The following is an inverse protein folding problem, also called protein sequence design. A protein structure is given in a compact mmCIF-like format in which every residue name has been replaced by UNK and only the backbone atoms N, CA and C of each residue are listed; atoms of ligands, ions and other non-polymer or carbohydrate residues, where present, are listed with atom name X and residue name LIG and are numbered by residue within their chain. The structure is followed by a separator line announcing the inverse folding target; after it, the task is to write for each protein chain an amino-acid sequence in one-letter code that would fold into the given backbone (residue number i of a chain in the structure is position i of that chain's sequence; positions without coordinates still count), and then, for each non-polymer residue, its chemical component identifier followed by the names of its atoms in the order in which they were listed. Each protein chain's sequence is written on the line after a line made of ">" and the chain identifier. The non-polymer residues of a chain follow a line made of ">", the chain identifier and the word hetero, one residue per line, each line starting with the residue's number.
data_IF_290186490517
#
_entry.id   IF_290186490517
#
_cell.length_a   1.000
_cell.length_b   1.000
_cell.length_c   1.000
_cell.angle_alpha   90.00
_cell.angle_beta   90.00
_cell.angle_gamma   90.00
#
_symmetry.space_group_name_H-M   'P 1'
#
loop_
_entity.id
_entity.type
_entity.pdbx_description
1 polymer ?
#
# COMPACT_ATOMS: atom_id res chain seq x y z
N UNK A 1 26.60 12.57 0.99
CA UNK A 1 25.29 13.06 0.55
C UNK A 1 24.85 12.09 0.30
N UNK A 2 23.49 11.78 0.71
CA UNK A 2 22.98 10.18 0.62
C UNK A 2 22.31 10.26 -0.49
N UNK A 3 22.37 9.54 -1.68
CA UNK A 3 21.66 9.50 -2.92
C UNK A 3 20.13 9.06 -2.26
N UNK A 4 19.05 10.03 -2.48
CA UNK A 4 17.92 9.73 -2.46
C UNK A 4 17.83 8.37 -3.30
N UNK A 5 17.16 7.38 -3.16
CA UNK A 5 17.12 6.39 -4.28
C UNK A 5 15.93 6.97 -4.92
N UNK A 6 16.14 7.04 -6.29
CA UNK A 6 15.07 7.19 -6.77
C UNK A 6 13.99 6.46 -6.77
N UNK A 7 12.49 6.60 -6.30
CA UNK A 7 11.42 5.48 -6.15
C UNK A 7 11.04 5.25 -7.75
N UNK A 8 11.52 3.86 -7.47
CA UNK A 8 11.45 2.76 -8.47
C UNK A 8 10.25 2.78 -8.17
N UNK A 9 9.31 2.84 -9.21
CA UNK A 9 7.95 3.53 -9.43
C UNK A 9 7.26 2.35 -9.92
N UNK A 10 7.74 0.55 -9.88
CA UNK A 10 7.54 -0.15 -10.29
C UNK A 10 6.57 -0.65 -9.03
N UNK A 11 6.13 -0.15 -7.93
CA UNK A 11 5.63 -0.63 -6.70
C UNK A 11 3.90 0.22 -6.80
N UNK A 12 3.37 -0.08 -8.13
CA UNK A 12 1.89 0.44 -8.90
C UNK A 12 1.10 -0.69 -8.94
N UNK A 13 1.70 -1.79 -8.57
CA UNK A 13 1.25 -3.55 -8.94
C UNK A 13 1.74 -4.38 -7.93
N UNK A 14 1.16 -4.64 -7.00
CA UNK A 14 1.24 -6.24 -6.34
C UNK A 14 0.26 -7.16 -6.44
N UNK A 15 0.53 -8.02 -7.27
CA UNK A 15 -0.33 -9.14 -7.91
C UNK A 15 -1.46 -8.89 -8.75
N UNK A 16 -1.07 -7.29 -9.86
CA UNK A 16 -2.01 -6.87 -10.32
C UNK A 16 -2.87 -5.68 -9.72
N UNK A 17 -2.76 -5.42 -8.47
CA UNK A 17 -3.55 -4.48 -7.73
C UNK A 17 -2.94 -3.10 -8.36
N UNK A 18 -3.23 -2.60 -9.51
CA UNK A 18 -3.09 -0.84 -9.54
C UNK A 18 -3.95 0.23 -8.33
N UNK A 19 -2.83 0.83 -8.00
CA UNK A 19 -2.94 1.59 -7.10
C UNK A 19 -4.38 2.40 -7.24
N UNK A 20 -5.67 2.73 -7.09
CA UNK A 20 -6.57 3.71 -7.23
C UNK A 20 -6.24 5.23 -7.92
N UNK A 21 -7.07 6.24 -8.11
CA UNK A 21 -6.95 7.39 -8.55
C UNK A 21 -7.22 8.13 -7.53
N UNK A 22 -8.00 7.46 -5.91
CA UNK A 22 -8.03 8.13 -4.69
C UNK A 22 -7.42 7.05 -3.69
N UNK A 23 -6.59 8.27 -2.21
CA UNK A 23 -6.20 7.52 -0.96
C UNK A 23 -7.04 6.75 -0.77
N UNK A 24 -6.80 5.18 -0.13
CA UNK A 24 -7.81 4.24 0.38
C UNK A 24 -8.27 5.16 1.79
N UNK A 25 -7.01 5.77 2.66
CA UNK A 25 -7.21 6.42 3.74
C UNK A 25 -7.87 7.01 4.08
N UNK A 26 -7.88 8.26 3.28
CA UNK A 26 -8.19 9.35 3.42
C UNK A 26 -9.50 9.79 1.96
N UNK A 27 -9.58 9.41 1.17
CA UNK A 27 -10.17 10.01 0.14
C UNK A 27 -9.85 11.10 -0.85
N UNK A 28 -8.47 11.08 -0.72
CA UNK A 28 -8.13 12.65 -1.27
C UNK A 28 -7.20 11.90 -2.84
N UNK A 29 -7.89 12.52 -3.84
CA UNK A 29 -7.56 12.38 -5.47
C UNK A 29 -6.01 12.48 -5.61
N UNK A 30 -6.02 11.30 -5.94
CA UNK A 30 -4.44 10.91 -6.10
C UNK A 30 -4.08 10.34 -7.41
N UNK A 31 -4.39 11.19 -8.69
CA UNK A 31 -4.57 10.32 -10.27
C UNK A 31 -3.61 9.71 -11.09
N UNK A 32 -2.37 10.34 -10.50
CA UNK A 32 -1.24 9.35 -11.31
C UNK A 32 -0.03 8.99 -10.16
N UNK A 33 1.08 8.92 -10.41
CA UNK A 33 2.27 8.44 -9.78
C UNK A 33 2.75 9.89 -8.43
N UNK A 34 3.34 10.78 -9.51
CA UNK A 34 3.46 12.19 -8.63
C UNK A 34 2.89 12.47 -7.36
N UNK A 35 1.62 12.40 -7.89
CA UNK A 35 -0.32 13.45 -6.88
C UNK A 35 0.39 12.16 -5.84
N UNK A 36 0.43 10.69 -5.82
CA UNK A 36 0.44 9.60 -5.10
C UNK A 36 1.33 9.86 -4.30
N UNK A 37 2.40 10.34 -4.83
CA UNK A 37 4.20 10.11 -3.84
C UNK A 37 3.71 11.26 -3.09
N UNK A 38 3.83 12.78 -3.76
CA UNK A 38 3.52 14.04 -2.50
C UNK A 38 2.48 13.42 -1.52
N UNK A 39 1.63 13.38 -2.14
CA UNK A 39 0.26 12.99 -0.88
C UNK A 39 0.91 11.99 0.54
N UNK A 40 1.71 11.01 0.19
CA UNK A 40 1.89 9.55 0.96
C UNK A 40 3.30 10.46 1.97
N UNK A 41 3.93 11.43 1.14
CA UNK A 41 5.31 11.77 1.73
C UNK A 41 4.50 13.32 2.74
N UNK A 42 3.39 13.86 2.33
CA UNK A 42 2.82 14.09 3.43
C UNK A 42 1.86 13.92 4.62
N UNK A 43 1.17 12.62 4.21
CA UNK A 43 0.36 11.81 5.28
C UNK A 43 1.13 10.73 6.09
N UNK A 44 1.41 10.41 5.69
CA UNK A 44 2.59 9.02 5.60
C UNK A 44 1.65 7.70 5.80
N UNK A 45 0.45 8.19 4.41
CA UNK A 45 -0.55 6.84 4.47
C UNK A 45 -0.29 5.95 3.91
N UNK A 46 -0.37 4.77 4.02
CA UNK A 46 -0.19 4.06 2.73
C UNK A 46 1.34 3.25 3.13
N UNK A 47 2.06 4.08 3.11
CA UNK A 47 3.63 3.47 3.66
C UNK A 47 3.97 2.68 4.32
N UNK A 48 5.23 1.14 3.30
CA UNK A 48 5.86 0.72 4.37
C UNK A 48 6.53 0.96 5.27
N UNK A 49 6.80 0.51 6.64
CA UNK A 49 7.58 1.07 7.57
C UNK A 49 8.88 0.47 7.07
N UNK A 50 9.24 -0.81 5.90
CA UNK A 50 10.56 -1.19 5.87
C UNK A 50 11.09 0.07 4.76
N UNK A 51 10.94 -0.02 3.70
CA UNK A 51 11.16 0.51 2.59
C UNK A 51 10.73 2.39 2.05
N UNK A 52 9.41 2.32 2.87
CA UNK A 52 8.96 3.99 2.96
C UNK A 52 8.35 3.65 1.18
N UNK A 53 7.79 2.65 0.91
CA UNK A 53 7.13 2.75 -0.71
C UNK A 53 5.69 2.09 -0.24
N UNK A 54 5.17 2.05 -1.68
CA UNK A 54 3.61 1.98 -1.31
C UNK A 54 3.48 0.80 -0.74
N UNK A 55 2.45 0.22 0.29
CA UNK A 55 1.51 -0.52 1.07
C UNK A 55 0.43 -0.24 0.75
N UNK A 56 0.11 -1.60 -0.92
CA UNK A 56 -1.35 -1.63 -0.89
C UNK A 56 -2.31 -1.94 0.47
N UNK A 57 -4.05 -1.82 0.00
CA UNK A 57 -4.97 -2.19 1.05
C UNK A 57 -4.73 -3.49 0.93
N UNK A 58 -4.51 -4.79 2.11
CA UNK A 58 -4.96 -5.70 2.50
C UNK A 58 -3.55 -6.42 1.38
N UNK A 59 -2.91 -5.83 1.34
CA UNK A 59 -1.55 -6.51 0.53
C UNK A 59 -0.08 -6.00 1.05
N UNK A 60 -0.18 -5.63 2.45
CA UNK A 60 0.93 -5.60 2.63
C UNK A 60 1.79 -6.50 3.18
N UNK A 61 1.00 -7.64 3.58
CA UNK A 61 1.68 -8.77 3.55
C UNK A 61 2.21 -9.34 2.44
N UNK A 62 2.01 -9.13 1.21
CA UNK A 62 2.59 -9.64 0.09
C UNK A 62 3.44 -8.65 -0.09
N UNK A 63 3.40 -7.58 0.10
CA UNK A 63 4.33 -6.37 -0.30
C UNK A 63 5.43 -6.85 0.33
N UNK A 64 5.39 -7.49 1.98
CA UNK A 64 6.66 -7.51 2.60
C UNK A 64 7.46 -9.24 2.25
N UNK A 65 6.42 -10.44 1.73
CA UNK A 65 7.05 -10.87 1.24
C UNK A 65 7.82 -10.82 -0.18
N UNK A 66 6.90 -10.21 -1.00
CA UNK A 66 7.98 -9.81 -2.19
C UNK A 66 9.36 -8.89 -2.45
N UNK A 67 9.50 -7.76 -1.61
CA UNK A 67 10.26 -6.78 -1.05
C UNK A 67 10.94 -7.00 -0.10
N UNK A 68 11.00 -8.09 0.72
CA UNK A 68 10.99 -7.96 2.24
C UNK A 68 11.26 -9.89 2.53
N UNK A 69 11.41 -10.56 1.28
CA UNK A 69 11.79 -11.65 2.28
C UNK A 69 13.13 -12.36 2.75
N UNK A 70 14.00 -11.50 2.63
CA UNK A 70 15.11 -11.54 3.40
C UNK A 70 15.24 -10.79 4.65
N UNK A 71 14.66 -9.86 5.01
CA UNK A 71 14.46 -9.23 6.07
C UNK A 71 13.68 -10.23 7.50
N UNK A 72 13.89 -9.84 8.79
CA UNK A 72 13.06 -10.51 10.01
C UNK A 72 12.23 -9.83 9.79
N UNK A 73 10.99 -9.85 9.66
CA UNK A 73 9.48 -9.23 9.58
C UNK A 73 8.50 -10.03 10.53
N UNK A 74 8.24 -9.29 11.10
CA UNK A 74 6.77 -10.56 11.91
C UNK A 74 5.49 -10.44 11.42
N UNK A 75 5.54 -11.85 10.39
CA UNK A 75 4.04 -11.95 9.93
C UNK A 75 2.90 -11.71 10.55
N UNK A 76 2.56 -12.07 11.44
CA UNK A 76 1.27 -12.21 12.35
C UNK A 76 0.99 -10.05 12.65
N UNK A 77 1.86 -10.16 12.79
CA UNK A 77 1.82 -8.19 12.70
C UNK A 77 1.52 -7.75 11.76
N UNK A 78 2.40 -8.04 10.16
CA UNK A 78 2.22 -7.65 9.38
C UNK A 78 0.28 -7.71 9.03
N UNK A 79 -0.37 -8.99 9.10
CA UNK A 79 -1.58 -9.48 8.70
C UNK A 79 -2.50 -8.29 9.58
N UNK A 80 -2.23 -8.71 10.95
CA UNK A 80 -2.94 -7.33 11.75
C UNK A 80 -3.21 -6.09 11.57
N UNK A 81 -1.83 -5.78 10.87
CA UNK A 81 -2.16 -4.08 10.01
C UNK A 81 -2.72 -4.05 9.38
N UNK A 82 -2.68 -5.38 8.12
CA UNK A 82 -3.39 -5.25 6.75
C UNK A 82 -4.93 -5.41 7.71
N UNK A 83 -5.27 -6.22 8.54
CA UNK A 83 -6.82 -6.35 9.30
C UNK A 83 -7.34 -4.63 9.53
N UNK A 84 -6.68 -4.47 10.25
CA UNK A 84 -6.86 -3.10 10.84
C UNK A 84 -6.92 -1.65 9.64
N UNK A 85 -5.94 -1.87 8.92
CA UNK A 85 -6.25 -1.27 7.50
C UNK A 85 -7.21 -1.53 6.92
N UNK A 86 -7.73 -2.53 6.57
CA UNK A 86 -8.95 -2.69 6.00
C UNK A 86 -10.53 -2.25 7.30
N UNK A 87 -10.25 -2.48 8.24
CA UNK A 87 -11.23 -1.76 9.44
C UNK A 87 -11.25 -0.16 9.24
N UNK A 88 -10.60 0.45 8.84
CA UNK A 88 -10.35 1.90 8.82
C UNK A 88 -10.31 2.59 7.70
N UNK A 89 -10.30 1.82 6.59
CA UNK A 89 -10.07 2.36 5.16
C UNK A 89 -11.70 2.57 4.70
N UNK A 90 -11.47 3.85 3.56
CA UNK A 90 -13.20 4.02 3.16
C UNK A 90 -13.84 2.80 2.62
N UNK A 91 -15.18 2.49 2.78
CA UNK A 91 -15.88 1.19 2.20
C UNK A 91 -15.50 1.08 1.20
N UNK A 92 -15.71 2.01 0.10
CA UNK A 92 -14.77 2.00 -1.32
C UNK A 92 -13.70 1.11 -1.95
N UNK A 93 -12.76 1.36 -1.26
CA UNK A 93 -11.57 0.39 -1.21
C UNK A 93 -11.78 -0.59 -0.74
N UNK A 94 -12.37 -1.07 0.47
CA UNK A 94 -12.51 -2.48 0.91
C UNK A 94 -13.10 -3.00 0.04
N UNK A 95 -14.67 -2.43 -0.96
CA UNK A 95 -15.09 -3.21 -1.42
C UNK A 95 -15.03 -4.05 -3.13
N UNK A 96 -13.55 -3.17 -3.19
CA UNK A 96 -12.70 -3.07 -4.63
C UNK A 96 -11.90 -4.39 -4.18
N UNK A 97 -11.54 -3.77 -3.15
CA UNK A 97 -10.49 -5.32 -3.01
C UNK A 97 -11.51 -6.92 -2.41
N UNK A 98 -12.22 -6.89 -1.85
CA UNK A 98 -13.06 -8.09 -1.95
C UNK A 98 -13.44 -8.44 -3.18
N UNK A 99 -13.76 -7.64 -4.10
CA UNK A 99 -14.67 -8.08 -5.34
C UNK A 99 -13.32 -8.55 -6.22
N UNK A 100 -11.77 -7.93 -6.08
CA UNK A 100 -10.73 -8.25 -6.99
C UNK A 100 -10.51 -10.09 -6.38
N UNK A 101 -10.85 -10.46 -4.51
CA UNK A 101 -10.52 -11.60 -4.15
C UNK A 101 -11.65 -12.52 -4.68
N UNK A 102 -12.31 -12.34 -5.55
CA UNK A 102 -13.73 -13.05 -6.02
C UNK A 102 -14.89 -13.55 -5.14
N UNK A 103 -15.08 -12.36 -3.88
CA UNK A 103 -15.98 -12.13 -2.94
C UNK A 103 -17.26 -11.73 -3.57
N UNK A 104 -18.24 -12.68 -3.90
CA UNK A 104 -19.65 -11.95 -3.94
C UNK A 104 -20.45 -11.34 -3.10
#
# INVERSE_FOLDING_TARGET
>A
MSEKAAVVLEAYTINGYQAPDHCESCDASVPDAEARRKHMEETRHRICSLCESYAPLGGYYVHCDERHYNDKWNDHMVAYTDSINMKESQQWAVEAIRKKRGGD
#
